data_IF_910098090922
#
_entry.id   IF_910098090922
#
_cell.length_a   1.000
_cell.length_b   1.000
_cell.length_c   1.000
_cell.angle_alpha   90.00
_cell.angle_beta   90.00
_cell.angle_gamma   90.00
#
_symmetry.space_group_name_H-M   'P 1'
#
loop_
_entity.id
_entity.type
_entity.pdbx_description
1 polymer ?
#
# COMPACT_ATOMS: atom_id res chain seq x y z
N UNK A 1 3.80 15.98 -9.47
CA UNK A 1 4.44 14.32 -9.09
C UNK A 1 3.37 13.18 -10.22
N UNK A 2 4.49 12.51 -10.61
CA UNK A 2 4.15 11.41 -11.60
C UNK A 2 2.79 10.46 -10.61
N UNK A 3 1.65 10.74 -11.49
CA UNK A 3 0.40 9.75 -11.12
C UNK A 3 0.71 8.51 -11.90
N UNK A 4 1.37 7.62 -10.95
CA UNK A 4 1.61 6.00 -11.67
C UNK A 4 0.16 5.40 -11.97
N UNK A 5 -0.26 4.62 -12.75
CA UNK A 5 -1.36 4.01 -13.11
C UNK A 5 -2.24 3.21 -12.12
N UNK A 6 -0.99 2.90 -10.83
CA UNK A 6 -1.58 1.74 -9.73
C UNK A 6 -1.33 2.61 -8.45
N UNK A 7 -1.72 4.12 -8.31
CA UNK A 7 -1.26 5.05 -7.16
C UNK A 7 -2.24 4.58 -5.86
N UNK A 8 -3.32 4.43 -6.12
CA UNK A 8 -4.44 3.38 -5.22
C UNK A 8 -3.82 2.55 -4.64
N UNK A 9 -3.18 1.79 -5.01
CA UNK A 9 -2.89 0.17 -5.12
C UNK A 9 -1.42 1.12 -3.88
N UNK A 10 -0.11 1.29 -4.60
CA UNK A 10 1.17 1.84 -3.77
C UNK A 10 0.71 2.50 -2.86
N UNK A 11 -0.02 3.53 -2.57
CA UNK A 11 -1.19 4.25 -1.26
C UNK A 11 -1.23 3.30 -0.49
N UNK A 12 -2.46 2.25 -0.42
CA UNK A 12 -2.65 1.41 0.05
C UNK A 12 -1.11 0.16 0.83
N UNK A 13 -0.82 -0.22 0.06
CA UNK A 13 0.64 -0.98 0.43
C UNK A 13 1.53 0.16 1.30
N UNK A 14 1.48 1.18 0.90
CA UNK A 14 2.33 2.02 1.57
C UNK A 14 1.85 2.50 2.87
N UNK A 15 0.75 2.19 3.04
CA UNK A 15 0.05 2.77 4.47
C UNK A 15 0.18 0.96 5.44
N UNK A 16 0.19 -0.06 4.96
CA UNK A 16 0.84 -1.42 5.77
C UNK A 16 2.13 -1.18 5.90
N UNK A 17 3.13 -0.21 4.92
CA UNK A 17 4.59 -0.09 5.37
C UNK A 17 4.98 0.76 6.76
N UNK A 18 4.28 1.57 6.38
CA UNK A 18 4.11 2.49 7.38
C UNK A 18 3.52 2.15 9.20
N UNK A 19 2.78 0.93 8.87
CA UNK A 19 2.28 0.77 9.56
C UNK A 19 2.85 -0.26 10.46
N UNK A 20 4.29 -0.77 9.64
CA UNK A 20 5.34 -1.68 9.95
C UNK A 20 4.56 -3.72 9.47
N UNK A 21 3.92 -3.07 8.25
CA UNK A 21 3.12 -4.35 8.36
C UNK A 21 3.47 -4.71 6.54
N UNK A 22 4.90 -5.68 6.70
CA UNK A 22 5.86 -5.72 5.66
C UNK A 22 5.24 -6.84 4.54
N UNK A 23 4.51 -7.74 5.63
CA UNK A 23 4.19 -9.07 4.65
C UNK A 23 3.60 -8.98 3.41
N UNK A 24 2.42 -7.93 3.52
CA UNK A 24 1.90 -7.89 1.77
C UNK A 24 3.08 -7.28 0.59
N UNK A 25 3.99 -6.44 1.14
CA UNK A 25 4.28 -5.45 -0.08
C UNK A 25 5.91 -6.95 -0.38
N UNK A 26 5.95 -7.72 0.47
CA UNK A 26 7.25 -8.67 0.30
C UNK A 26 6.66 -9.83 -0.56
N UNK A 27 5.65 -10.02 -0.50
CA UNK A 27 4.83 -11.15 -0.96
C UNK A 27 4.46 -10.75 -2.57
N UNK A 28 4.14 -9.38 -2.65
CA UNK A 28 3.92 -9.24 -3.88
C UNK A 28 5.41 -9.17 -5.01
N UNK A 29 6.15 -8.44 -3.95
CA UNK A 29 7.62 -8.07 -5.02
C UNK A 29 8.45 -8.71 -4.77
N UNK A 30 8.25 -9.83 -3.99
CA UNK A 30 9.13 -11.22 -4.27
C UNK A 30 8.80 -12.47 -5.13
N UNK A 31 7.15 -12.22 -5.41
CA UNK A 31 6.10 -13.21 -6.68
C UNK A 31 7.59 -13.75 -7.57
N UNK A 32 7.37 -15.18 -7.89
CA UNK A 32 8.09 -15.77 -8.87
C UNK A 32 7.14 -15.74 -10.31
N UNK A 33 6.11 -15.92 -9.97
CA UNK A 33 4.29 -15.92 -10.86
C UNK A 33 3.56 -15.11 -10.31
N UNK A 34 1.98 -15.00 -10.73
CA UNK A 34 0.94 -14.06 -10.61
C UNK A 34 -0.02 -14.41 -9.46
N UNK A 35 0.38 -15.98 -8.74
CA UNK A 35 -0.86 -16.22 -8.34
C UNK A 35 -0.29 -15.91 -6.70
N UNK A 36 0.66 -15.91 -6.59
CA UNK A 36 1.09 -15.30 -5.12
C UNK A 36 0.96 -13.70 -5.16
N UNK A 37 1.08 -12.67 -5.81
CA UNK A 37 0.44 -11.55 -5.93
C UNK A 37 -0.62 -11.28 -5.88
N UNK A 38 -1.63 -12.35 -6.35
CA UNK A 38 -2.90 -12.09 -6.54
C UNK A 38 -3.94 -12.55 -5.21
N UNK A 39 -3.25 -13.89 -4.50
CA UNK A 39 -3.43 -13.70 -2.70
C UNK A 39 -3.21 -12.69 -2.46
N UNK A 40 -2.19 -12.31 -2.36
CA UNK A 40 -1.20 -11.47 -1.46
C UNK A 40 -2.06 -9.69 -1.54
N UNK A 41 -2.89 -9.46 -2.81
CA UNK A 41 -3.45 -8.16 -3.09
C UNK A 41 -4.82 -8.55 -2.51
N UNK A 42 -5.71 -9.77 -2.66
CA UNK A 42 -6.93 -9.85 -2.32
C UNK A 42 -6.72 -10.07 -0.60
N UNK A 43 -5.68 -10.41 -0.20
CA UNK A 43 -5.67 -10.68 1.31
C UNK A 43 -5.16 -8.74 1.84
N UNK A 44 -4.42 -7.99 1.62
CA UNK A 44 -4.40 -6.92 1.45
C UNK A 44 -5.66 -5.72 1.55
N UNK A 45 -6.29 -6.01 0.03
CA UNK A 45 -7.19 -5.13 0.59
C UNK A 45 -8.29 -5.63 1.41
N UNK A 46 -8.53 -7.12 2.26
CA UNK A 46 -9.65 -7.38 2.45
C UNK A 46 -8.98 -6.69 4.51
N UNK A 47 -7.74 -6.73 4.41
CA UNK A 47 -7.47 -6.41 5.70
C UNK A 47 -7.50 -4.84 6.05
N UNK A 48 -7.14 -4.17 4.39
CA UNK A 48 -7.26 -2.67 4.33
C UNK A 48 -8.80 -2.50 4.54
N UNK A 49 -9.97 -3.03 3.64
CA UNK A 49 -11.41 -2.07 3.76
C UNK A 49 -11.48 -2.85 5.79
N UNK A 50 -11.21 -3.42 6.29
CA UNK A 50 -11.60 -3.52 7.88
C UNK A 50 -10.93 -2.39 8.83
N UNK A 51 -9.55 -2.14 7.96
CA UNK A 51 -8.86 -0.84 8.93
C UNK A 51 -9.53 0.55 8.93
N UNK A 52 -9.76 0.45 7.36
CA UNK A 52 -10.53 1.73 6.68
C UNK A 52 -11.73 2.02 7.16
N UNK A 53 -12.69 0.86 7.43
CA UNK A 53 -14.09 1.08 8.11
C UNK A 53 -14.43 1.50 9.77
N UNK A 54 -13.05 1.11 10.54
CA UNK A 54 -12.84 1.12 11.94
C UNK A 54 -12.29 2.39 12.15
N UNK A 55 -11.34 3.04 10.86
CA UNK A 55 -10.66 4.02 11.34
C UNK A 55 -11.21 5.31 11.65
N UNK A 56 -10.54 6.20 13.14
CA UNK A 56 -11.11 7.56 13.29
C UNK A 56 -11.08 8.44 12.74
N UNK A 57 -12.08 9.30 12.42
CA UNK A 57 -12.09 10.80 11.35
C UNK A 57 -11.84 11.80 12.04
N UNK A 58 -10.93 12.37 11.56
CA UNK A 58 -10.12 13.23 11.93
C UNK A 58 -11.47 15.26 11.85
N UNK A 59 -11.20 16.01 12.25
CA UNK A 59 -12.00 17.15 12.32
C UNK A 59 -11.61 17.42 10.58
N UNK A 60 -10.94 17.11 9.49
CA UNK A 60 -10.91 17.55 8.46
C UNK A 60 -11.05 16.38 7.49
N UNK A 61 -12.17 15.67 7.83
CA UNK A 61 -13.27 14.63 7.55
C UNK A 61 -12.21 13.80 7.04
N UNK A 62 -10.99 13.62 6.89
CA UNK A 62 -9.82 11.79 7.09
C UNK A 62 -9.73 11.27 7.53
N UNK A 63 -9.85 10.38 7.30
CA UNK A 63 -9.23 8.80 8.63
C UNK A 63 -7.91 9.13 8.47
N UNK A 64 -7.88 8.12 9.44
CA UNK A 64 -6.54 8.06 10.23
C UNK A 64 -6.61 6.83 10.89
N UNK A 65 -5.41 6.06 11.49
CA UNK A 65 -5.29 5.31 12.65
C UNK A 65 -4.26 5.42 13.39
N UNK A 66 -4.13 5.58 14.92
CA UNK A 66 -2.99 6.27 15.39
C UNK A 66 -2.17 4.71 15.97
N UNK A 67 -0.70 4.51 15.42
CA UNK A 67 0.01 3.91 15.62
C UNK A 67 1.20 4.44 16.29
N UNK A 68 2.07 3.58 17.09
CA UNK A 68 3.35 4.19 17.89
C UNK A 68 3.41 5.33 18.21
N UNK A 69 2.09 6.38 18.81
CA UNK A 69 1.96 7.63 18.50
C UNK A 69 1.92 8.70 17.78
N UNK A 70 2.31 8.02 16.73
CA UNK A 70 1.71 8.77 14.88
C UNK A 70 0.31 8.69 14.51
N UNK A 71 -0.21 9.75 14.35
CA UNK A 71 -1.65 9.67 13.20
C UNK A 71 -1.03 9.05 11.79
N UNK A 72 -1.68 7.81 11.78
CA UNK A 72 -1.29 7.62 9.88
C UNK A 72 -2.55 8.17 9.16
N UNK A 73 -2.46 8.61 8.20
CA UNK A 73 -3.44 8.83 7.35
C UNK A 73 -3.97 7.34 6.17
N UNK A 74 -5.01 7.24 6.25
CA UNK A 74 -5.59 5.83 5.88
C UNK A 74 -6.23 6.64 4.45
N UNK A 75 -5.68 6.06 3.40
CA UNK A 75 -5.95 6.40 1.81
C UNK A 75 -7.19 6.03 1.77
N UNK A 76 -7.68 6.06 0.10
CA UNK A 76 -8.55 5.62 -0.86
C UNK A 76 -8.81 4.18 -0.54
N UNK A 77 -9.44 3.50 -1.26
CA UNK A 77 -9.53 1.77 -1.36
C UNK A 77 -9.17 2.34 -2.75
N UNK A 78 -7.88 1.65 -3.36
CA UNK A 78 -8.15 1.74 -5.09
C UNK A 78 -9.35 0.95 -5.75
N UNK A 79 -9.50 1.19 -7.02
CA UNK A 79 -10.66 1.25 -7.46
C UNK A 79 -10.84 -0.24 -8.30
N UNK A 80 -11.64 -0.82 -8.82
CA UNK A 80 -12.02 -1.79 -9.41
C UNK A 80 -11.11 -1.76 -10.42
N UNK A 81 -11.30 -1.33 -11.10
CA UNK A 81 -10.51 -0.78 -12.75
C UNK A 81 -8.73 -1.44 -12.45
N UNK A 82 -8.47 -0.23 -11.49
CA UNK A 82 -7.01 -0.33 -11.35
C UNK A 82 -6.71 -1.57 -10.97
N UNK A 83 -7.10 -2.11 -9.70
CA UNK A 83 -7.08 -3.61 -9.66
C UNK A 83 -6.97 -4.46 -10.82
N UNK A 84 -7.88 -4.55 -11.39
CA UNK A 84 -7.83 -5.33 -12.83
C UNK A 84 -6.89 -5.45 -13.97
N UNK A 85 -6.31 -4.01 -14.09
CA UNK A 85 -5.48 -3.24 -14.92
C UNK A 85 -3.94 -3.95 -14.29
N UNK A 86 -3.67 -4.07 -13.04
CA UNK A 86 -3.06 -3.88 -12.39
C UNK A 86 -2.54 -5.66 -12.40
N UNK A 87 -4.07 -6.58 -12.27
CA UNK A 87 -3.20 -7.99 -12.60
C UNK A 87 -3.40 -8.42 -13.84
N UNK A 88 -3.59 -7.89 -14.34
CA UNK A 88 -3.35 -8.06 -16.05
C UNK A 88 -2.34 -7.83 -16.33
N UNK A 89 -1.21 -6.73 -16.28
CA UNK A 89 -0.20 -6.17 -16.38
C UNK A 89 0.86 -7.02 -15.63
N UNK A 90 0.57 -7.38 -14.61
CA UNK A 90 1.57 -8.83 -13.65
C UNK A 90 1.41 -9.92 -14.07
N UNK A 91 0.00 -10.40 -14.73
CA UNK A 91 0.11 -11.75 -16.01
C UNK A 91 0.90 -11.10 -16.92
N UNK A 92 1.12 -10.10 -17.73
CA UNK A 92 1.85 -10.07 -19.07
C UNK A 92 3.48 -9.55 -18.22
N UNK A 93 3.64 -9.16 -17.02
CA UNK A 93 5.02 -8.82 -16.91
C UNK A 93 5.03 -8.88 -15.63
N UNK A 94 5.69 -9.51 -15.01
CA UNK A 94 5.74 -10.11 -13.06
C UNK A 94 6.74 -8.43 -13.02
N UNK A 95 7.56 -7.72 -13.88
CA UNK A 95 8.65 -6.54 -13.22
C UNK A 95 7.16 -5.59 -12.79
N UNK A 96 6.37 -5.35 -13.07
CA UNK A 96 5.32 -4.42 -12.47
C UNK A 96 5.05 -4.57 -11.36
N UNK A 97 4.67 -6.04 -10.67
CA UNK A 97 4.61 -6.33 -9.06
C UNK A 97 5.76 -6.09 -8.14
N UNK A 98 6.64 -6.16 -9.01
CA UNK A 98 8.46 -5.50 -8.26
C UNK A 98 7.70 -3.93 -8.29
N UNK A 99 8.04 -3.20 -9.08
CA UNK A 99 7.75 -1.77 -9.61
C UNK A 99 6.70 -1.18 -8.56
N UNK A 100 5.98 -1.81 -8.18
CA UNK A 100 4.64 -1.37 -7.37
C UNK A 100 5.24 -1.48 -6.12
N UNK A 101 5.93 -2.68 -5.50
CA UNK A 101 6.21 -2.96 -3.95
C UNK A 101 7.13 -2.08 -3.97
N UNK A 102 8.19 -1.93 -5.07
CA UNK A 102 9.18 -1.20 -4.65
C UNK A 102 8.59 0.38 -4.41
N UNK A 103 7.57 1.23 -5.23
CA UNK A 103 7.11 2.87 -4.71
C UNK A 103 6.48 2.88 -3.37
N UNK A 104 5.54 1.57 -3.04
CA UNK A 104 5.01 1.45 -2.17
C UNK A 104 6.47 1.51 -0.71
N UNK A 105 7.65 1.28 -0.88
CA UNK A 105 8.60 0.65 -0.19
C UNK A 105 9.38 2.45 -0.04
N UNK A 106 9.44 3.29 -1.24
CA UNK A 106 9.74 4.46 -1.61
C UNK A 106 9.39 5.25 -1.37
N UNK A 107 8.60 5.83 0.16
CA UNK A 107 8.21 6.78 0.76
C UNK A 107 9.49 7.80 1.71
N UNK A 108 10.16 9.01 1.44
CA UNK A 108 10.27 9.41 2.44
C UNK A 108 10.48 9.46 3.34
N UNK A 109 10.72 8.91 4.65
CA UNK A 109 10.82 9.24 6.30
C UNK A 109 10.73 10.51 6.17
N UNK A 110 9.35 11.32 6.57
CA UNK A 110 9.93 12.74 6.90
C UNK A 110 11.00 12.39 8.36
N UNK A 111 12.08 13.12 7.85
CA UNK A 111 13.31 13.51 8.83
C UNK A 111 12.51 13.71 9.88
N UNK A 112 12.75 12.97 11.08
CA UNK A 112 12.55 13.77 12.79
C UNK A 112 13.41 14.38 12.34
N UNK A 113 13.40 15.33 12.64
CA UNK A 113 14.64 16.61 13.29
C UNK A 113 15.62 16.01 14.53
N UNK A 114 16.36 14.99 13.96
CA UNK A 114 17.20 14.42 15.06
C UNK A 114 17.43 12.94 15.37
N UNK A 115 18.50 12.51 14.65
CA UNK A 115 19.61 11.26 15.49
C UNK A 115 19.20 9.84 14.75
N UNK A 116 19.96 8.92 14.01
CA UNK A 116 21.63 8.97 14.01
C UNK A 116 22.19 8.27 12.96
N UNK A 117 23.26 8.73 12.77
CA UNK A 117 24.77 7.85 11.81
C UNK A 117 24.94 6.77 12.85
#
# INVERSE_FOLDING_TARGET
MVETEYEGIVKMLRFFVQTKNFSYVDRIGNALNPEPVEVALLEAIRAFRSIRESAAVGENGRRFVEKDGSKIPVPGIPTEMEVKEFLEAVHRDMSVAKLVATLALSYPSKREEGGDE
#
